data_IF_985381384393
#
_entry.id   IF_985381384393
#
_cell.length_a   1.000
_cell.length_b   1.000
_cell.length_c   1.000
_cell.angle_alpha   90.00
_cell.angle_beta   90.00
_cell.angle_gamma   90.00
#
_symmetry.space_group_name_H-M   'P 1'
#
loop_
_entity.id
_entity.type
_entity.pdbx_description
1 polymer ?
#
# COMPACT_ATOMS: atom_id res chain seq x y z
N UNK A 1 -23.75 3.26 -15.73
CA UNK A 1 -24.32 2.77 -13.92
C UNK A 1 -22.55 3.14 -13.03
N UNK A 2 -22.95 3.50 -11.96
CA UNK A 2 -21.95 4.10 -11.05
C UNK A 2 -20.60 3.02 -11.10
N UNK A 3 -21.09 1.61 -11.06
CA UNK A 3 -20.17 0.85 -11.28
C UNK A 3 -19.26 0.77 -12.30
N UNK A 4 -19.37 0.60 -13.39
CA UNK A 4 -18.55 1.53 -14.71
C UNK A 4 -17.57 2.89 -14.66
N UNK A 5 -18.79 3.87 -14.63
CA UNK A 5 -18.02 5.02 -13.91
C UNK A 5 -16.85 5.16 -13.06
N UNK A 6 -16.92 4.40 -12.12
CA UNK A 6 -15.54 4.42 -11.15
C UNK A 6 -14.63 3.64 -11.48
N UNK A 7 -15.06 2.33 -12.02
CA UNK A 7 -13.84 1.47 -12.99
C UNK A 7 -13.12 2.55 -14.20
N UNK A 8 -13.84 3.17 -14.88
CA UNK A 8 -13.61 4.17 -15.99
C UNK A 8 -12.48 5.33 -15.54
N UNK A 9 -12.73 5.50 -13.92
CA UNK A 9 -11.66 6.34 -13.24
C UNK A 9 -10.93 6.45 -13.02
N UNK A 10 -10.38 5.10 -13.22
CA UNK A 10 -9.08 4.15 -12.68
C UNK A 10 -7.68 5.14 -13.36
N UNK A 11 -7.78 5.46 -14.65
CA UNK A 11 -6.71 5.84 -15.46
C UNK A 11 -6.02 7.56 -14.66
N UNK A 12 -7.43 8.17 -14.79
CA UNK A 12 -7.26 9.52 -13.99
C UNK A 12 -6.55 9.47 -13.20
N UNK A 13 -6.95 8.57 -12.06
CA UNK A 13 -6.47 8.17 -10.67
C UNK A 13 -4.96 7.92 -10.78
N UNK A 14 -4.51 7.13 -11.23
CA UNK A 14 -2.97 6.72 -11.67
C UNK A 14 -2.21 7.86 -12.30
N UNK A 15 -3.47 9.07 -13.43
CA UNK A 15 -2.57 10.44 -13.65
C UNK A 15 -2.14 11.13 -12.63
N UNK A 16 -2.97 11.23 -11.49
CA UNK A 16 -2.92 12.24 -10.07
C UNK A 16 -1.24 11.60 -9.88
N UNK A 17 -1.47 10.32 -9.74
CA UNK A 17 -0.49 9.97 -8.66
C UNK A 17 1.11 9.94 -9.15
N UNK A 18 0.98 10.10 -10.85
CA UNK A 18 2.25 10.24 -11.70
C UNK A 18 2.60 11.95 -11.81
N UNK A 19 1.77 13.07 -11.23
CA UNK A 19 2.21 14.12 -11.73
C UNK A 19 3.57 14.28 -11.29
N UNK A 20 4.62 15.66 -11.77
CA UNK A 20 5.86 15.72 -11.66
C UNK A 20 5.19 16.25 -10.21
N UNK A 21 5.94 16.44 -9.39
CA UNK A 21 5.44 16.91 -7.83
C UNK A 21 4.58 16.24 -7.07
N UNK A 22 3.74 15.21 -7.61
CA UNK A 22 2.79 14.28 -6.84
C UNK A 22 3.07 13.72 -4.92
N UNK A 23 4.26 14.00 -5.03
CA UNK A 23 4.81 13.05 -3.55
C UNK A 23 4.97 14.84 -2.85
N UNK A 24 5.22 15.79 -3.36
CA UNK A 24 5.42 17.17 -2.65
C UNK A 24 4.76 17.73 -1.59
N UNK A 25 5.12 18.68 -0.28
CA UNK A 25 4.20 18.95 0.78
C UNK A 25 2.78 19.13 0.29
N UNK A 26 3.13 19.51 -0.44
CA UNK A 26 1.51 21.00 -1.55
C UNK A 26 0.77 19.72 -2.17
N UNK A 27 0.78 18.82 -2.73
CA UNK A 27 0.42 17.97 -3.90
C UNK A 27 0.60 16.69 -2.88
N UNK A 28 0.87 15.46 -1.99
CA UNK A 28 1.17 14.38 -1.52
C UNK A 28 -0.47 14.12 -0.89
N UNK A 29 -1.31 14.97 -0.68
CA UNK A 29 -2.61 14.50 -0.25
C UNK A 29 -3.81 13.99 -1.12
N UNK A 30 -3.11 14.50 -2.73
CA UNK A 30 -3.93 14.08 -3.58
C UNK A 30 -3.86 13.03 -4.02
N UNK A 31 -2.08 12.55 -4.23
CA UNK A 31 -1.75 11.31 -4.65
C UNK A 31 -2.02 10.73 -3.48
N UNK A 32 -2.05 10.87 -2.36
CA UNK A 32 -2.29 9.70 -1.44
C UNK A 32 -3.90 9.02 -1.56
N UNK A 33 -4.61 10.00 -1.58
CA UNK A 33 -6.14 9.88 -2.01
C UNK A 33 -6.56 9.03 -3.01
N UNK A 34 -5.93 9.50 -3.80
CA UNK A 34 -5.45 8.80 -5.32
C UNK A 34 -5.16 6.97 -5.08
N UNK A 35 -4.20 6.99 -4.36
CA UNK A 35 -3.80 5.46 -4.08
C UNK A 35 -4.68 4.93 -3.34
N UNK A 36 -5.46 5.56 -2.52
CA UNK A 36 -6.78 5.03 -1.50
C UNK A 36 -7.97 4.83 -2.13
N UNK A 37 -8.59 5.57 -3.45
CA UNK A 37 -9.07 5.63 -4.22
C UNK A 37 -8.98 4.47 -5.01
N UNK A 38 -8.22 4.07 -5.95
CA UNK A 38 -7.55 3.41 -6.30
C UNK A 38 -8.03 1.68 -5.78
N UNK A 39 -7.49 1.53 -4.33
CA UNK A 39 -6.92 0.72 -3.40
C UNK A 39 -9.28 0.03 -4.00
N UNK A 40 -9.82 1.79 -2.55
CA UNK A 40 -11.58 1.38 -3.03
C UNK A 40 -11.97 -0.01 -3.85
N UNK A 41 -11.50 1.01 -5.43
CA UNK A 41 -11.86 0.58 -6.49
C UNK A 41 -11.72 -1.07 -6.85
N UNK A 42 -10.61 -1.41 -6.55
CA UNK A 42 -10.02 -2.58 -6.57
C UNK A 42 -11.04 -3.87 -5.67
N UNK A 43 -11.25 -3.34 -4.22
CA UNK A 43 -11.69 -3.85 -3.26
C UNK A 43 -13.26 -4.15 -3.55
N UNK A 44 -13.65 -3.09 -3.74
CA UNK A 44 -15.44 -3.15 -3.80
C UNK A 44 -16.08 -3.05 -5.52
N UNK A 45 -15.13 -3.24 -6.29
CA UNK A 45 -15.50 -3.29 -7.29
C UNK A 45 -14.64 -3.57 -8.74
N UNK A 46 -13.80 -4.73 -8.39
CA UNK A 46 -12.93 -5.40 -9.18
C UNK A 46 -13.26 -6.12 -10.45
N UNK A 47 -14.61 -6.76 -10.35
CA UNK A 47 -15.42 -7.40 -11.43
C UNK A 47 -15.66 -6.61 -12.33
N UNK A 48 -15.56 -5.12 -12.53
CA UNK A 48 -15.77 -3.93 -13.07
C UNK A 48 -14.35 -3.73 -14.10
N UNK A 49 -13.10 -3.70 -13.54
CA UNK A 49 -11.92 -3.32 -13.97
C UNK A 49 -11.38 -4.83 -14.83
N UNK A 50 -10.39 -4.18 -16.04
CA UNK A 50 -10.14 -5.14 -17.13
C UNK A 50 -8.81 -5.16 -16.48
N UNK A 51 -8.75 -6.79 -16.47
CA UNK A 51 -6.48 -7.07 -16.28
C UNK A 51 -6.23 -6.09 -14.72
N UNK A 52 -6.88 -6.63 -13.60
CA UNK A 52 -7.39 -6.71 -12.13
C UNK A 52 -5.76 -6.76 -11.41
N UNK A 53 -5.02 -7.98 -12.04
CA UNK A 53 -3.35 -8.27 -11.24
C UNK A 53 -2.99 -7.19 -11.88
N UNK A 54 -2.58 -6.65 -13.17
CA UNK A 54 -1.75 -5.59 -13.84
C UNK A 54 -2.11 -4.44 -13.08
N UNK A 55 -3.81 -3.87 -12.76
CA UNK A 55 -3.97 -2.33 -12.08
C UNK A 55 -3.41 -2.87 -10.83
N UNK A 56 -3.71 -3.98 -9.56
CA UNK A 56 -2.96 -4.11 -8.56
C UNK A 56 -1.52 -4.00 -8.61
N UNK A 57 -0.66 -4.17 -9.42
CA UNK A 57 0.98 -3.94 -9.59
C UNK A 57 1.17 -2.92 -10.06
N UNK A 58 -0.06 -2.26 -10.28
CA UNK A 58 0.41 -0.27 -10.59
C UNK A 58 0.05 0.31 -9.23
N UNK A 59 -0.87 0.27 -8.84
CA UNK A 59 -1.50 0.37 -7.70
C UNK A 59 -0.55 0.01 -6.47
N UNK A 60 0.38 -0.90 -6.35
CA UNK A 60 1.17 -1.17 -5.10
C UNK A 60 2.77 0.06 -5.44
N UNK A 61 2.90 0.47 -6.71
CA UNK A 61 3.87 1.82 -7.08
C UNK A 61 2.74 2.87 -6.58
N UNK A 62 1.75 2.74 -6.40
CA UNK A 62 1.28 4.63 -5.91
C UNK A 62 1.34 4.43 -4.21
N UNK A 63 1.99 3.55 -3.34
CA UNK A 63 2.59 3.23 -2.03
C UNK A 63 3.89 4.15 -2.29
N UNK A 64 3.74 4.64 -0.69
CA UNK A 64 3.71 4.76 0.36
C UNK A 64 2.28 5.50 0.76
N UNK A 65 1.37 5.32 1.61
CA UNK A 65 0.63 6.72 2.12
C UNK A 65 1.04 7.04 3.37
N UNK A 66 1.77 8.02 3.59
CA UNK A 66 2.86 8.68 4.73
C UNK A 66 1.94 9.12 5.48
N UNK A 67 1.40 10.88 4.86
CA UNK A 67 0.75 11.68 5.25
C UNK A 67 -1.04 12.17 5.71
N UNK A 68 -1.45 11.12 5.19
CA UNK A 68 -2.81 11.01 5.10
C UNK A 68 -3.17 9.94 5.82
N UNK A 69 -3.62 10.05 7.24
CA UNK A 69 -3.92 9.31 8.05
C UNK A 69 -5.61 8.48 7.91
N UNK A 70 -6.03 9.41 6.87
CA UNK A 70 -7.76 8.81 6.55
C UNK A 70 -7.29 7.87 5.87
N UNK A 71 -6.68 8.17 4.32
CA UNK A 71 -6.58 7.48 3.55
C UNK A 71 -5.70 5.87 3.78
N UNK A 72 -4.49 6.12 4.82
CA UNK A 72 -3.82 4.47 5.12
C UNK A 72 -4.42 3.57 5.79
N UNK A 73 -5.44 4.05 6.18
CA UNK A 73 -6.36 2.80 6.38
C UNK A 73 -7.22 1.76 5.25
N UNK A 74 -7.66 2.68 4.61
CA UNK A 74 -8.07 1.96 3.24
C UNK A 74 -7.38 1.26 2.30
N UNK A 75 -5.65 1.91 2.11
CA UNK A 75 -4.67 1.22 1.38
C UNK A 75 -4.12 0.42 1.89
N UNK A 76 -3.65 0.10 3.18
CA UNK A 76 -3.42 -0.73 3.91
C UNK A 76 -4.21 -1.87 4.42
N UNK A 77 -5.42 -2.22 4.70
CA UNK A 77 -5.88 -2.97 4.67
C UNK A 77 -6.65 -3.90 3.58
N UNK A 78 -6.39 -3.16 2.65
CA UNK A 78 -6.37 -3.78 1.10
C UNK A 78 -4.85 -4.55 0.80
N UNK A 79 -3.97 -3.56 1.54
CA UNK A 79 -2.68 -4.47 1.08
C UNK A 79 -2.67 -6.04 2.37
N UNK A 80 -3.04 -5.84 3.24
CA UNK A 80 -2.63 -7.00 4.36
C UNK A 80 -4.07 -7.97 3.62
N UNK A 81 -4.85 -7.33 3.36
CA UNK A 81 -6.01 -8.89 2.50
C UNK A 81 -5.40 -9.46 1.41
N UNK A 82 -4.47 -8.50 0.33
CA UNK A 82 -4.03 -9.01 -0.66
C UNK A 82 -2.80 -9.79 -0.01
N UNK A 83 -2.43 -9.27 1.18
CA UNK A 83 -0.80 -10.69 1.16
C UNK A 83 -1.94 -11.90 1.73
N UNK A 84 -2.89 -11.57 2.72
CA UNK A 84 -3.51 -12.90 3.27
C UNK A 84 -3.63 -14.22 1.97
N UNK A 85 -4.24 -13.30 0.69
CA UNK A 85 -4.61 -14.08 -0.17
C UNK A 85 -3.38 -14.26 -1.49
N UNK A 86 -2.01 -14.44 -0.64
CA UNK A 86 -0.94 -14.56 -1.82
C UNK A 86 -1.11 -14.05 -2.91
N UNK A 87 -1.72 -12.61 -3.22
CA UNK A 87 -2.20 -12.36 -4.64
C UNK A 87 -1.28 -11.99 -4.96
N UNK A 88 -0.89 -12.49 -6.52
CA UNK A 88 0.68 -13.05 -7.47
C UNK A 88 1.21 -11.53 -7.83
N UNK A 89 0.46 -10.18 -7.93
CA UNK A 89 0.73 -8.93 -8.40
C UNK A 89 1.48 -8.48 -7.00
N UNK A 90 1.11 -8.48 -5.55
CA UNK A 90 1.31 -8.30 -4.66
C UNK A 90 2.93 -9.08 -3.81
N UNK A 91 2.47 -10.44 -4.53
CA UNK A 91 4.13 -11.62 -3.96
C UNK A 91 5.06 -11.21 -5.00
N UNK A 92 4.67 -10.62 -6.19
CA UNK A 92 5.72 -10.64 -6.96
C UNK A 92 6.96 -9.14 -6.56
N UNK A 93 5.97 -8.15 -6.12
CA UNK A 93 6.96 -7.17 -5.21
C UNK A 93 6.87 -7.10 -4.03
N UNK A 94 6.89 -8.23 -3.16
CA UNK A 94 6.78 -8.92 -1.84
C UNK A 94 7.68 -7.46 -0.80
N UNK A 95 9.43 -7.86 -1.37
CA UNK A 95 10.10 -6.47 -0.69
C UNK A 95 9.90 -5.12 -1.11
N UNK A 96 9.10 -4.46 -1.83
CA UNK A 96 8.45 -3.44 -1.90
C UNK A 96 7.34 -2.86 -0.80
N UNK A 97 6.47 -3.85 -1.14
CA UNK A 97 5.56 -4.18 -0.43
C UNK A 97 5.68 -3.83 1.14
N UNK A 98 6.70 -4.93 1.91
CA UNK A 98 6.93 -4.50 2.78
C UNK A 98 7.93 -3.34 3.29
N UNK A 99 8.35 -3.05 2.60
CA UNK A 99 9.48 -1.34 2.66
C UNK A 99 8.30 -0.26 2.95
N UNK A 100 7.18 -0.02 2.07
CA UNK A 100 5.86 0.35 2.39
C UNK A 100 5.39 0.61 3.72
N UNK A 101 4.85 -0.78 4.33
CA UNK A 101 4.60 -1.22 5.38
C UNK A 101 5.42 -0.76 6.57
N UNK A 102 6.54 -0.67 6.19
CA UNK A 102 7.83 -0.06 6.94
C UNK A 102 7.52 1.69 7.50
N UNK A 103 7.73 2.19 6.18
CA UNK A 103 7.44 3.56 6.15
C UNK A 103 6.15 4.20 6.80
N UNK A 104 5.10 3.96 6.05
CA UNK A 104 3.91 4.10 7.25
C UNK A 104 3.75 3.73 8.91
N UNK A 105 4.61 2.99 9.14
CA UNK A 105 4.16 2.43 10.70
C UNK A 105 5.32 3.46 11.36
N UNK A 106 6.22 4.02 10.69
CA UNK A 106 7.37 5.09 10.94
C UNK A 106 6.73 6.09 10.81
N UNK A 107 6.00 6.78 9.60
CA UNK A 107 5.19 7.83 9.65
C UNK A 107 3.53 7.84 10.53
N UNK A 108 3.27 6.68 11.19
CA UNK A 108 2.09 6.77 12.10
C UNK A 108 1.12 6.90 11.87
N UNK A 109 0.93 6.81 10.71
CA UNK A 109 -0.54 6.88 9.38
C UNK A 109 -1.30 5.74 9.67
N UNK A 110 -0.64 4.77 10.50
CA UNK A 110 -1.78 3.67 11.19
C UNK A 110 -1.68 3.44 12.51
N UNK A 111 -2.55 3.00 12.85
CA UNK A 111 -3.44 2.99 14.03
C UNK A 111 -4.23 2.00 14.11
N UNK A 112 -4.32 1.47 15.69
CA UNK A 112 -5.27 0.80 16.09
C UNK A 112 -5.14 -0.87 15.28
N UNK A 113 -6.57 -1.03 15.21
CA UNK A 113 -6.45 -2.28 14.75
C UNK A 113 -5.96 -2.44 13.20
N UNK A 114 -5.53 -1.16 12.51
CA UNK A 114 -5.53 -1.22 10.71
C UNK A 114 -3.50 -1.70 11.29
N UNK A 115 -2.94 -0.95 12.02
CA UNK A 115 -1.37 -1.10 13.10
C UNK A 115 -1.70 -2.75 12.84
N UNK A 116 -2.11 -3.09 13.78
CA UNK A 116 -1.95 -4.61 14.15
C UNK A 116 -2.17 -6.00 13.12
N UNK A 117 -3.23 -5.37 12.18
CA UNK A 117 -3.73 -6.19 10.96
C UNK A 117 -2.50 -6.17 9.99
N UNK A 118 -1.62 -5.06 9.68
CA UNK A 118 -1.09 -4.73 8.22
C UNK A 118 0.53 -5.61 9.14
N UNK A 119 0.47 -5.68 10.31
CA UNK A 119 2.01 -6.07 10.90
C UNK A 119 1.48 -7.58 10.49
N UNK A 120 0.58 -7.94 10.85
CA UNK A 120 0.64 -9.64 11.23
C UNK A 120 0.90 -10.17 9.77
N UNK A 121 0.06 -9.20 8.58
CA UNK A 121 0.41 -9.13 6.79
C UNK A 121 1.58 -9.44 6.51
N UNK A 122 2.56 -8.37 7.28
CA UNK A 122 3.52 -8.12 7.08
C UNK A 122 5.08 -9.27 7.19
N UNK A 123 4.59 -9.72 8.78
CA UNK A 123 5.24 -11.16 9.27
C UNK A 123 4.74 -12.10 8.08
N UNK A 124 3.82 -12.35 7.51
CA UNK A 124 3.30 -13.56 6.51
C UNK A 124 3.94 -13.26 5.11
N UNK A 125 3.77 -11.95 4.61
CA UNK A 125 4.85 -11.75 4.10
C UNK A 125 6.00 -12.00 3.83
N UNK A 126 6.78 -11.62 4.94
CA UNK A 126 7.98 -11.90 4.73
C UNK A 126 8.59 -13.75 4.86
N UNK A 127 7.90 -14.33 5.13
CA UNK A 127 7.68 -15.81 5.92
C UNK A 127 7.00 -16.24 4.14
N UNK A 128 5.76 -15.88 3.84
CA UNK A 128 5.80 -16.59 2.70
C UNK A 128 6.37 -16.20 0.84
N UNK A 129 6.75 -14.90 1.30
CA UNK A 129 7.91 -14.62 0.37
C UNK A 129 9.65 -15.05 0.22
N UNK A 130 9.77 -15.45 1.50
CA UNK A 130 11.33 -16.07 1.74
C UNK A 130 12.11 -14.57 1.85
N UNK A 131 11.72 -13.58 2.53
CA UNK A 131 12.47 -12.02 2.61
C UNK A 131 13.47 -12.27 3.71
N UNK A 132 14.49 -11.89 3.53
CA UNK A 132 15.17 -11.30 4.91
C UNK A 132 14.89 -9.59 5.46
N UNK A 133 13.95 -9.87 6.20
CA UNK A 133 13.20 -8.51 6.92
C UNK A 133 14.39 -7.62 7.43
N UNK A 134 15.39 -8.32 7.95
CA UNK A 134 16.93 -7.39 8.40
C UNK A 134 17.36 -6.52 7.72
N UNK A 135 17.57 -7.27 6.17
CA UNK A 135 18.83 -6.82 5.29
C UNK A 135 17.11 -5.73 4.85
N UNK A 136 15.94 -5.90 4.01
CA UNK A 136 15.26 -5.25 4.25
C UNK A 136 15.35 -3.63 4.54
N UNK A 137 15.39 -4.06 5.94
CA UNK A 137 15.24 -2.81 7.02
C UNK A 137 16.34 -2.29 7.11
N UNK A 138 17.69 -2.90 6.64
CA UNK A 138 18.85 -2.05 6.68
C UNK A 138 18.88 -0.88 5.68
N UNK A 139 18.09 -1.06 4.83
CA UNK A 139 17.75 0.15 3.55
C UNK A 139 17.24 1.03 4.07
N UNK A 140 16.59 0.91 4.88
CA UNK A 140 15.90 2.22 5.50
C UNK A 140 16.78 2.92 6.70
N UNK A 141 15.96 3.84 7.07
CA UNK A 141 16.53 5.34 7.73
C UNK A 141 16.47 4.01 9.69
N UNK A 142 17.82 4.75 10.30
CA UNK A 142 17.71 3.94 11.69
C UNK A 142 16.76 3.66 12.89
N UNK A 143 15.39 5.12 12.51
CA UNK A 143 14.11 5.66 12.83
C UNK A 143 13.21 4.94 12.79
N UNK A 144 13.34 4.05 11.16
CA UNK A 144 12.05 3.23 10.74
C UNK A 144 12.32 1.36 11.35
N UNK A 145 13.48 1.66 10.81
CA UNK A 145 14.57 0.26 11.69
C UNK A 145 14.16 0.05 13.01
N UNK A 146 14.01 1.08 13.68
CA UNK A 146 13.67 0.67 15.34
C UNK A 146 12.00 0.93 15.65
N UNK A 147 11.10 1.47 14.81
CA UNK A 147 9.88 1.62 14.91
C UNK A 147 9.39 0.21 14.58
N UNK A 148 9.57 -0.27 13.55
CA UNK A 148 9.20 -1.80 12.91
C UNK A 148 9.95 -2.88 13.35
N UNK A 149 10.71 -2.77 14.14
CA UNK A 149 11.28 -3.87 14.86
C UNK A 149 10.63 -3.63 16.17
N UNK A 150 10.14 -2.32 16.72
CA UNK A 150 9.06 -2.76 17.93
C UNK A 150 8.20 -3.30 17.88
N UNK A 151 7.56 -3.20 16.50
CA UNK A 151 6.10 -4.19 16.37
C UNK A 151 6.52 -5.41 15.87
N UNK A 152 7.69 -5.97 15.24
CA UNK A 152 7.92 -7.27 14.82
C UNK A 152 8.73 -8.17 15.72
N UNK A 153 9.14 -7.12 17.01
CA UNK A 153 9.72 -8.39 18.39
C UNK A 153 8.48 -8.65 19.12
#
# INVERSE_FOLDING_TARGET
>A
SWAEFVSASLPTLFQVTRRPNAREEDDVFAAENACASIAKILHYNSTKVSNVQEVVTHWVDTLPVTNDEEAAPYAYSFLAQLIEQQNPAVMSQADKAFVFIAQALEAETLQGQTATRIVGAAKHLVTAAGLDANQLLATLPPETQHTVRAFFG
#
